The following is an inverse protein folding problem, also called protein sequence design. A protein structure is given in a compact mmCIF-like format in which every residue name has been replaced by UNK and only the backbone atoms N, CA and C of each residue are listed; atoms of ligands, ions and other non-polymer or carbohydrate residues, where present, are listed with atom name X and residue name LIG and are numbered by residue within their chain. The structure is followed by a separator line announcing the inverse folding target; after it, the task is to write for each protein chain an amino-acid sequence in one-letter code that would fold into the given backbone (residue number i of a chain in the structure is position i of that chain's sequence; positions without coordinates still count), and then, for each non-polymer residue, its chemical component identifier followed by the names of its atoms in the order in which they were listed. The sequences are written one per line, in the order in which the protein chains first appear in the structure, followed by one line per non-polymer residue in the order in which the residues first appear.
data_IF_322705794532
#
_entry.id   IF_322705794532
#
_cell.length_a   1.000
_cell.length_b   1.000
_cell.length_c   1.000
_cell.angle_alpha   90.00
_cell.angle_beta   90.00
_cell.angle_gamma   90.00
#
_symmetry.space_group_name_H-M   'P 1'
#
loop_
_entity.id
_entity.type
_entity.pdbx_description
1 polymer ?
#
# COMPACT_ATOMS: atom_id res chain seq x y z
N UNK A 1 -21.46 40.51 -8.96
CA UNK A 1 -21.46 39.88 -10.29
C UNK A 1 -21.37 38.68 -10.49
N UNK A 2 -22.26 37.73 -11.14
CA UNK A 2 -22.42 36.99 -11.86
C UNK A 2 -22.10 35.52 -10.82
N UNK A 3 -22.67 34.98 -9.93
CA UNK A 3 -22.43 33.22 -9.69
C UNK A 3 -22.52 32.56 -11.10
N UNK A 4 -21.60 31.48 -11.05
CA UNK A 4 -21.49 30.36 -11.92
C UNK A 4 -21.75 29.16 -11.48
N UNK A 5 -23.05 28.78 -10.85
CA UNK A 5 -23.49 27.44 -10.97
C UNK A 5 -22.54 26.46 -11.72
N UNK A 6 -22.32 25.47 -10.93
CA UNK A 6 -22.36 24.09 -10.72
C UNK A 6 -23.52 23.34 -10.71
N UNK A 7 -23.93 22.71 -12.10
CA UNK A 7 -25.23 21.83 -11.71
C UNK A 7 -24.48 20.24 -12.14
N UNK A 8 -25.66 19.11 -11.88
CA UNK A 8 -25.44 17.99 -12.08
C UNK A 8 -24.46 17.26 -11.43
N UNK A 9 -24.77 16.24 -10.47
CA UNK A 9 -25.84 15.56 -10.28
C UNK A 9 -25.87 13.96 -10.08
N UNK A 10 -26.46 13.87 -8.38
CA UNK A 10 -26.64 13.02 -7.54
C UNK A 10 -28.01 12.66 -6.69
N UNK A 11 -28.37 11.86 -8.29
CA UNK A 11 -30.35 10.93 -8.07
C UNK A 11 -29.51 9.97 -6.67
N UNK A 12 -30.56 11.25 -5.70
CA UNK A 12 -30.55 10.07 -4.50
C UNK A 12 -31.69 9.25 -4.39
N UNK A 13 -31.76 7.98 -5.03
CA UNK A 13 -32.87 6.69 -4.95
C UNK A 13 -32.93 6.58 -3.44
N UNK A 14 -33.98 7.13 -3.08
CA UNK A 14 -35.28 6.10 -2.06
C UNK A 14 -35.26 4.90 -1.74
N UNK A 15 -35.01 4.53 -0.68
CA UNK A 15 -35.79 5.38 0.36
C UNK A 15 -36.37 3.29 1.11
N UNK A 16 -36.02 3.01 2.45
CA UNK A 16 -36.33 2.04 2.79
C UNK A 16 -36.59 2.57 4.21
N UNK A 17 -38.32 2.48 4.12
CA UNK A 17 -39.22 2.85 5.64
C UNK A 17 -37.96 2.06 6.63
N UNK A 18 -37.89 2.29 7.90
CA UNK A 18 -37.88 1.70 9.10
C UNK A 18 -38.64 0.96 9.81
N UNK A 19 -39.04 0.37 10.04
CA UNK A 19 -40.34 0.00 10.66
C UNK A 19 -40.12 -1.00 12.26
N UNK A 20 -39.95 -0.76 13.20
CA UNK A 20 -40.00 -1.67 14.34
C UNK A 20 -40.80 -2.63 14.14
N UNK A 21 -40.18 -3.51 15.25
CA UNK A 21 -40.76 -4.54 16.69
C UNK A 21 -40.00 -5.09 16.49
N UNK A 22 -39.29 -5.85 17.51
CA UNK A 22 -39.52 -7.47 18.52
C UNK A 22 -40.48 -7.40 18.87
N UNK A 23 -41.19 -9.10 19.63
CA UNK A 23 -40.34 -9.84 20.65
C UNK A 23 -40.62 -11.32 20.62
N UNK A 24 -39.03 -11.66 21.26
CA UNK A 24 -39.01 -13.11 22.18
C UNK A 24 -39.59 -14.06 21.72
N UNK A 25 -38.50 -15.29 21.87
CA UNK A 25 -38.50 -16.51 22.52
C UNK A 25 -39.55 -17.38 22.41
N UNK A 26 -39.20 -18.44 22.36
CA UNK A 26 -38.21 -19.63 22.44
C UNK A 26 -37.53 -21.10 22.37
N UNK A 27 -36.46 -21.54 21.97
CA UNK A 27 -36.19 -23.25 21.91
C UNK A 27 -36.76 -24.31 21.09
N UNK A 28 -36.14 -25.15 19.77
CA UNK A 28 -36.30 -26.90 20.60
C UNK A 28 -34.84 -27.02 19.72
N UNK A 29 -33.90 -28.01 20.12
CA UNK A 29 -32.57 -28.59 19.48
C UNK A 29 -32.69 -29.76 18.83
N UNK A 30 -32.58 -29.63 17.38
CA UNK A 30 -32.54 -30.78 16.76
C UNK A 30 -31.66 -30.60 15.48
N UNK A 31 -30.41 -31.80 14.95
CA UNK A 31 -30.36 -31.84 14.05
C UNK A 31 -30.04 -31.30 12.43
N UNK A 32 -28.45 -31.07 12.22
CA UNK A 32 -28.18 -32.07 11.54
C UNK A 32 -26.55 -30.43 11.17
N UNK A 33 -25.45 -31.45 11.38
CA UNK A 33 -24.09 -31.23 11.07
C UNK A 33 -23.92 -30.48 9.80
N UNK A 34 -23.82 -29.13 9.68
CA UNK A 34 -23.45 -28.62 8.53
C UNK A 34 -22.02 -28.42 8.46
N UNK A 35 -21.32 -29.35 8.36
CA UNK A 35 -19.81 -29.67 7.83
C UNK A 35 -18.86 -28.53 7.76
N UNK A 36 -18.41 -28.16 8.68
CA UNK A 36 -17.07 -26.96 8.82
C UNK A 36 -16.43 -26.97 7.19
N UNK A 37 -17.09 -25.59 6.64
CA UNK A 37 -16.33 -25.62 5.64
C UNK A 37 -15.05 -25.84 5.30
N UNK A 38 -14.57 -26.75 4.68
CA UNK A 38 -13.28 -26.77 4.73
C UNK A 38 -12.74 -25.96 4.47
N UNK A 39 -11.39 -25.74 5.41
CA UNK A 39 -10.12 -25.17 4.80
C UNK A 39 -9.64 -25.53 3.63
N UNK A 40 -9.85 -24.51 2.50
CA UNK A 40 -8.79 -24.60 1.27
C UNK A 40 -7.07 -24.90 1.69
N UNK A 41 -7.19 -26.13 2.12
CA UNK A 41 -5.29 -26.44 1.60
C UNK A 41 -5.11 -27.22 0.54
N UNK A 42 -3.65 -26.99 0.47
CA UNK A 42 -2.54 -26.55 1.24
C UNK A 42 -1.55 -25.61 -0.15
N UNK A 43 -1.24 -24.03 0.80
CA UNK A 43 -0.52 -23.15 0.66
C UNK A 43 0.69 -23.90 0.20
N UNK A 44 1.14 -24.40 -0.75
CA UNK A 44 2.77 -24.31 -1.29
C UNK A 44 3.13 -23.88 -2.21
N UNK A 45 3.21 -22.13 -2.02
CA UNK A 45 3.84 -21.03 -3.23
C UNK A 45 4.09 -19.99 -2.39
N UNK A 46 3.30 -19.88 -1.02
CA UNK A 46 3.90 -19.05 -0.15
C UNK A 46 4.81 -18.19 -0.18
N UNK A 47 6.32 -19.26 0.05
CA UNK A 47 7.60 -19.02 -0.13
C UNK A 47 7.62 -18.08 -1.28
N UNK A 48 8.05 -18.69 -2.52
CA UNK A 48 8.27 -17.93 -3.70
C UNK A 48 7.69 -17.14 -4.10
N UNK A 49 6.31 -16.71 -3.80
CA UNK A 49 5.24 -15.57 -3.84
C UNK A 49 6.37 -14.58 -3.33
N UNK A 50 6.65 -14.58 -2.13
CA UNK A 50 7.01 -13.82 -0.84
C UNK A 50 8.70 -13.36 -1.68
N UNK A 51 9.54 -14.39 -1.71
CA UNK A 51 10.69 -13.86 -2.58
C UNK A 51 10.50 -13.33 -4.08
N UNK A 52 9.57 -13.13 -4.69
CA UNK A 52 9.52 -12.30 -6.29
C UNK A 52 8.73 -11.13 -5.33
N UNK A 53 8.54 -10.79 -4.76
CA UNK A 53 7.70 -9.91 -3.69
C UNK A 53 8.85 -9.02 -3.03
N UNK A 54 9.86 -9.45 -2.75
CA UNK A 54 11.06 -9.12 -1.90
C UNK A 54 12.04 -7.97 -2.87
N UNK A 55 12.33 -8.75 -4.13
CA UNK A 55 12.66 -8.86 -5.09
C UNK A 55 12.21 -7.05 -5.69
N UNK A 56 11.15 -7.07 -6.37
CA UNK A 56 10.73 -6.12 -6.64
C UNK A 56 10.21 -5.25 -5.77
N UNK A 57 10.16 -5.29 -4.48
CA UNK A 57 10.51 -4.11 -3.76
C UNK A 57 12.07 -3.63 -2.95
N UNK A 58 12.83 -4.27 -3.42
CA UNK A 58 14.39 -3.88 -3.69
C UNK A 58 14.49 -3.11 -5.06
N UNK A 59 14.28 -3.74 -5.86
CA UNK A 59 14.28 -2.69 -7.43
C UNK A 59 13.70 -2.04 -7.82
N UNK A 60 12.72 -1.27 -6.60
CA UNK A 60 11.73 -0.45 -6.17
C UNK A 60 12.66 0.76 -5.27
N UNK A 61 13.04 -0.07 -4.58
CA UNK A 61 14.29 1.01 -3.62
C UNK A 61 15.81 1.64 -4.55
N UNK A 62 15.93 1.04 -4.97
CA UNK A 62 17.50 0.88 -6.16
C UNK A 62 17.16 2.18 -6.86
N UNK A 63 15.78 2.08 -7.39
CA UNK A 63 14.67 3.18 -8.87
C UNK A 63 14.59 4.42 -7.71
N UNK A 64 14.39 4.64 -6.49
CA UNK A 64 13.88 5.63 -5.59
C UNK A 64 15.17 6.39 -5.53
N UNK A 65 16.38 5.51 -4.89
CA UNK A 65 17.87 6.09 -4.59
C UNK A 65 18.24 6.49 -5.89
N UNK A 66 18.49 6.35 -6.75
CA UNK A 66 19.20 6.66 -8.00
C UNK A 66 18.28 7.85 -8.36
N UNK A 67 16.67 7.99 -8.09
CA UNK A 67 16.10 9.36 -8.63
C UNK A 67 16.43 10.27 -7.16
N UNK A 68 16.78 10.05 -5.83
CA UNK A 68 17.17 10.83 -5.02
C UNK A 68 18.81 11.52 -5.52
N UNK A 69 19.90 10.85 -5.92
CA UNK A 69 21.19 10.71 -6.35
C UNK A 69 21.09 12.33 -7.64
N UNK A 70 19.91 12.02 -8.38
CA UNK A 70 19.78 12.88 -9.29
C UNK A 70 19.14 14.03 -9.22
N UNK A 71 18.02 14.06 -7.88
CA UNK A 71 17.54 15.16 -7.59
C UNK A 71 18.82 16.09 -6.85
N UNK A 72 19.71 15.10 -5.94
CA UNK A 72 20.84 16.05 -5.09
C UNK A 72 21.89 16.98 -6.18
N UNK A 73 22.67 16.15 -7.36
CA UNK A 73 23.10 16.95 -8.39
C UNK A 73 22.45 17.99 -9.21
N UNK A 74 20.98 17.96 -9.76
CA UNK A 74 20.22 18.90 -9.73
C UNK A 74 20.12 20.06 -8.74
N UNK A 75 20.21 20.04 -7.37
CA UNK A 75 20.26 20.60 -6.52
C UNK A 75 21.76 21.55 -6.62
N UNK A 76 23.04 20.79 -6.74
CA UNK A 76 24.16 21.26 -7.00
C UNK A 76 24.04 22.37 -8.17
N UNK A 77 23.51 21.91 -9.04
CA UNK A 77 23.64 22.68 -9.95
C UNK A 77 22.75 23.32 -9.95
N UNK A 78 21.69 23.98 -9.33
CA UNK A 78 20.77 25.08 -9.11
C UNK A 78 21.63 26.24 -8.02
N UNK A 79 22.53 25.41 -7.21
CA UNK A 79 23.25 26.42 -6.17
C UNK A 79 24.52 26.87 -6.97
N UNK A 80 25.06 26.48 -7.64
CA UNK A 80 26.03 27.03 -8.72
C UNK A 80 25.21 27.82 -10.04
N UNK A 81 24.18 27.68 -10.27
CA UNK A 81 23.22 28.80 -11.12
C UNK A 81 22.71 30.21 -10.42
N UNK A 82 23.39 29.87 -9.01
CA UNK A 82 22.65 31.25 -8.17
C UNK A 82 21.47 31.17 -7.26
N UNK A 83 20.59 29.85 -7.30
CA UNK A 83 19.24 29.56 -6.82
C UNK A 83 19.73 28.91 -5.74
N UNK A 84 20.60 29.01 -4.92
CA UNK A 84 20.75 28.80 -3.37
C UNK A 84 19.52 27.42 -2.76
N UNK A 85 18.59 28.71 -2.52
CA UNK A 85 17.50 27.98 -1.39
C UNK A 85 16.55 27.10 -2.16
N UNK A 86 16.57 27.21 -3.83
CA UNK A 86 15.51 25.61 -4.15
C UNK A 86 17.09 25.09 -4.92
N UNK A 87 17.84 24.75 -4.72
CA UNK A 87 19.08 24.13 -4.83
C UNK A 87 19.42 23.27 -3.83
N UNK A 88 18.88 23.69 -2.24
CA UNK A 88 19.24 23.36 -0.84
C UNK A 88 18.37 22.66 -0.58
N UNK A 89 16.97 22.61 -0.99
CA UNK A 89 15.91 22.35 -1.25
C UNK A 89 15.16 21.03 -2.07
N UNK A 90 16.25 20.76 -2.95
CA UNK A 90 16.38 19.67 -3.93
C UNK A 90 17.71 18.90 -3.62
N UNK A 91 18.35 18.76 -2.75
CA UNK A 91 19.41 18.53 -2.09
C UNK A 91 19.00 17.63 -0.85
N UNK A 92 18.55 17.79 -0.24
CA UNK A 92 17.51 17.36 0.91
C UNK A 92 16.67 17.00 0.24
N UNK A 93 16.20 16.48 -0.54
CA UNK A 93 15.00 15.74 -1.40
C UNK A 93 15.22 14.65 -2.20
N UNK A 94 16.58 14.94 -2.70
CA UNK A 94 17.55 14.29 -2.91
C UNK A 94 17.90 13.02 -2.18
N UNK A 95 18.48 13.31 -0.63
CA UNK A 95 18.91 12.73 0.42
C UNK A 95 17.34 11.58 1.03
N UNK A 96 16.45 12.43 1.07
CA UNK A 96 15.66 11.74 1.59
C UNK A 96 14.77 10.66 0.83
N UNK A 97 15.16 10.74 -0.55
CA UNK A 97 15.07 9.73 -1.53
C UNK A 97 15.61 8.65 -1.08
N UNK A 98 17.31 8.91 -1.47
CA UNK A 98 17.79 7.72 -1.16
C UNK A 98 17.34 7.13 0.23
N UNK A 99 17.44 7.54 1.41
CA UNK A 99 16.99 7.03 2.41
C UNK A 99 15.86 6.40 2.75
N UNK A 100 14.90 6.55 2.06
CA UNK A 100 14.05 5.91 1.77
C UNK A 100 13.91 5.12 0.25
N UNK A 101 14.16 5.15 -0.35
CA UNK A 101 15.46 4.07 -1.54
C UNK A 101 15.85 2.45 -0.40
N UNK A 102 17.04 2.94 0.53
CA UNK A 102 17.82 2.24 1.10
C UNK A 102 16.35 1.45 2.40
N UNK A 103 16.11 1.65 2.69
CA UNK A 103 14.75 1.70 3.55
C UNK A 103 13.59 0.69 3.15
N UNK A 104 13.68 1.05 1.61
CA UNK A 104 12.83 -0.42 0.75
C UNK A 104 13.56 -1.80 0.71
N UNK A 105 14.71 -1.30 -0.09
CA UNK A 105 15.97 -2.35 -0.07
C UNK A 105 15.90 -3.35 1.37
N UNK A 106 16.20 -2.97 2.27
CA UNK A 106 15.88 -3.48 3.80
C UNK A 106 14.64 -4.56 3.96
N UNK A 107 13.37 -3.98 3.62
CA UNK A 107 12.17 -4.56 3.31
C UNK A 107 12.14 -5.17 2.34
N UNK A 108 12.29 -5.54 1.01
CA UNK A 108 12.27 -6.21 0.13
C UNK A 108 13.62 -7.10 0.77
N UNK A 109 14.33 -6.98 1.62
CA UNK A 109 15.11 -8.28 2.21
C UNK A 109 14.71 -9.10 2.98
N UNK A 110 14.21 -9.01 3.73
CA UNK A 110 13.11 -9.33 5.22
C UNK A 110 12.13 -9.61 4.50
N UNK A 111 11.61 -9.29 3.32
CA UNK A 111 10.11 -9.77 2.72
C UNK A 111 11.06 -11.34 2.08
N UNK A 112 12.13 -10.97 1.44
CA UNK A 112 12.80 -12.65 0.74
C UNK A 112 13.36 -13.19 1.82
N UNK A 113 13.83 -12.70 3.22
CA UNK A 113 14.11 -13.87 3.88
C UNK A 113 12.61 -14.66 4.77
N UNK A 114 11.83 -14.25 4.73
CA UNK A 114 10.42 -14.63 5.29
C UNK A 114 10.01 -15.86 4.21
N UNK A 115 9.84 -15.27 3.10
CA UNK A 115 9.76 -16.10 1.83
C UNK A 115 10.70 -17.43 1.90
N UNK A 116 11.62 -17.21 2.02
CA UNK A 116 12.89 -18.40 2.49
C UNK A 116 12.42 -19.84 3.38
N UNK A 117 12.02 -18.78 4.66
CA UNK A 117 11.91 -19.46 5.87
C UNK A 117 10.46 -20.11 5.45
N UNK A 118 9.36 -19.65 4.50
CA UNK A 118 8.43 -20.12 4.20
C UNK A 118 8.32 -21.11 3.27
N UNK A 119 9.41 -21.02 2.24
CA UNK A 119 9.52 -22.22 1.68
C UNK A 119 10.67 -23.20 1.86
N UNK A 120 11.54 -23.60 2.65
CA UNK A 120 12.47 -24.69 3.16
C UNK A 120 11.31 -25.38 4.51
N UNK A 121 10.22 -25.29 4.22
CA UNK A 121 8.98 -25.79 5.06
C UNK A 121 7.89 -26.53 4.01
#
# INVERSE_FOLDING_TARGET
MKRVVFALAFLFVSGIVFSQATPATPADPGVSAATPATPAAPAKKPGKRLIKRGKNIEKRGEAIEKRGEKLEKKGEALEAAGKEKAGKALERKGERMQNRGERMQHRGERVQHRGKKLGAK
#
